data_IF_375460061145
#
_entry.id   IF_375460061145
#
_cell.length_a   1.000
_cell.length_b   1.000
_cell.length_c   1.000
_cell.angle_alpha   90.00
_cell.angle_beta   90.00
_cell.angle_gamma   90.00
#
_symmetry.space_group_name_H-M   'P 1'
#
loop_
_entity.id
_entity.type
_entity.pdbx_description
1 polymer ?
#
# COMPACT_ATOMS: atom_id res chain seq x y z
N UNK A 1 45.95 5.04 -37.84
CA UNK A 1 44.71 6.03 -37.02
C UNK A 1 43.54 5.14 -36.11
N UNK A 2 44.18 5.52 -34.61
CA UNK A 2 43.77 4.47 -33.97
C UNK A 2 41.87 4.97 -33.05
N UNK A 3 41.10 3.80 -33.73
CA UNK A 3 39.57 4.04 -33.50
C UNK A 3 39.31 4.26 -31.75
N UNK A 4 39.61 5.77 -31.45
CA UNK A 4 38.45 5.71 -29.93
C UNK A 4 37.39 4.95 -29.75
N UNK A 5 37.65 4.46 -28.87
CA UNK A 5 35.88 3.55 -28.49
C UNK A 5 35.01 4.49 -27.92
N UNK A 6 33.78 4.49 -28.02
CA UNK A 6 32.65 5.90 -27.29
C UNK A 6 33.29 5.88 -25.86
N UNK A 7 33.26 7.36 -25.36
CA UNK A 7 33.46 7.05 -23.92
C UNK A 7 32.27 6.76 -23.27
N UNK A 8 31.99 5.82 -22.03
CA UNK A 8 31.58 5.40 -21.08
C UNK A 8 30.60 6.82 -20.14
N UNK A 9 29.44 7.16 -20.78
CA UNK A 9 28.88 8.35 -20.05
C UNK A 9 29.00 7.69 -18.84
N UNK A 10 29.21 8.74 -17.76
CA UNK A 10 28.90 8.77 -15.95
C UNK A 10 27.47 8.04 -15.91
N UNK A 11 27.28 7.22 -15.14
CA UNK A 11 26.15 6.51 -14.14
C UNK A 11 25.07 7.82 -14.17
N UNK A 12 23.97 7.91 -15.20
CA UNK A 12 23.39 8.90 -15.09
C UNK A 12 22.50 8.32 -13.51
N UNK A 13 22.28 9.45 -12.65
CA UNK A 13 21.11 9.48 -11.15
C UNK A 13 20.04 9.11 -11.48
N UNK A 14 19.43 9.69 -13.48
CA UNK A 14 18.35 9.89 -13.57
C UNK A 14 16.91 8.66 -13.18
N UNK A 15 17.71 7.51 -13.36
CA UNK A 15 16.93 6.36 -13.08
C UNK A 15 16.05 6.15 -11.48
N UNK A 16 16.28 7.40 -10.74
CA UNK A 16 15.66 7.30 -9.85
C UNK A 16 14.66 8.97 -10.06
N UNK A 17 14.41 9.57 -10.98
CA UNK A 17 13.59 10.22 -11.59
C UNK A 17 12.44 10.21 -12.57
N UNK A 18 12.99 8.58 -13.24
CA UNK A 18 11.25 8.08 -13.86
C UNK A 18 10.88 7.24 -13.07
N UNK A 19 9.49 8.32 -13.08
CA UNK A 19 9.03 6.97 -12.63
C UNK A 19 7.82 7.77 -11.39
N UNK A 20 6.64 7.94 -11.51
CA UNK A 20 5.50 8.67 -10.84
C UNK A 20 4.26 7.58 -10.91
N UNK A 21 3.90 7.02 -10.11
CA UNK A 21 2.86 6.21 -10.39
C UNK A 21 1.17 6.97 -10.39
N UNK A 22 1.65 8.55 -10.09
CA UNK A 22 0.38 9.42 -9.68
C UNK A 22 -0.06 10.49 -11.05
N UNK A 23 0.28 10.16 -12.18
CA UNK A 23 0.02 11.30 -13.03
C UNK A 23 -0.39 12.71 -12.83
N UNK A 24 -1.50 12.28 -12.21
CA UNK A 24 -2.66 13.69 -12.42
C UNK A 24 -2.77 14.24 -10.95
N UNK A 25 -1.93 13.40 -9.59
CA UNK A 25 -1.90 14.14 -8.41
C UNK A 25 -3.32 12.97 -7.57
N UNK A 26 -4.05 12.62 -8.09
CA UNK A 26 -4.66 11.69 -7.79
C UNK A 26 -5.37 10.93 -6.29
N UNK A 27 -4.19 10.62 -6.39
CA UNK A 27 -3.82 9.75 -5.28
C UNK A 27 -4.12 10.01 -3.98
N UNK A 28 -3.78 11.29 -3.04
CA UNK A 28 -3.99 11.82 -1.93
C UNK A 28 -5.24 12.13 -1.41
N UNK A 29 -6.21 12.74 -1.93
CA UNK A 29 -7.13 12.62 -1.43
C UNK A 29 -7.94 11.26 -1.12
N UNK A 30 -8.15 10.48 -2.55
CA UNK A 30 -8.83 8.99 -2.28
C UNK A 30 -7.79 7.92 -0.94
N UNK A 31 -6.39 8.38 -0.93
CA UNK A 31 -5.71 7.82 0.28
C UNK A 31 -6.84 7.95 2.12
N UNK A 32 -6.68 9.52 1.82
CA UNK A 32 -7.50 9.82 2.89
C UNK A 32 -8.85 9.58 2.78
N UNK A 33 -9.69 9.62 2.08
CA UNK A 33 -11.23 9.07 2.18
C UNK A 33 -10.75 7.77 2.46
N UNK A 34 -9.71 6.52 1.96
CA UNK A 34 -9.98 5.56 2.47
C UNK A 34 -9.48 5.13 4.06
N UNK A 35 -8.69 5.99 4.06
CA UNK A 35 -8.06 5.80 5.85
C UNK A 35 -9.16 6.30 6.48
N UNK A 36 -10.40 7.71 6.00
CA UNK A 36 -11.39 7.97 6.94
C UNK A 36 -12.54 6.28 6.63
N UNK A 37 -12.70 5.50 5.71
CA UNK A 37 -13.48 4.41 5.32
C UNK A 37 -12.94 3.69 6.32
N UNK A 38 -11.86 2.95 6.31
CA UNK A 38 -11.38 1.67 7.09
C UNK A 38 -10.01 1.97 7.84
N UNK A 39 -10.22 2.99 9.15
CA UNK A 39 -8.88 3.55 9.59
C UNK A 39 -7.44 2.10 10.13
N UNK A 40 -6.91 2.71 10.21
CA UNK A 40 -5.48 1.53 10.15
C UNK A 40 -4.87 1.06 8.86
N UNK A 41 -6.47 0.53 8.38
CA UNK A 41 -6.17 -0.48 7.11
C UNK A 41 -5.32 0.52 5.52
N UNK A 42 -4.36 -0.25 5.25
CA UNK A 42 -3.36 0.03 3.77
C UNK A 42 -3.80 -0.98 2.49
N UNK A 43 -4.21 -0.13 1.25
CA UNK A 43 -4.25 -1.09 0.49
C UNK A 43 -3.49 -2.61 -0.05
N UNK A 44 -2.07 -2.02 0.41
CA UNK A 44 -1.02 -3.34 0.60
C UNK A 44 -0.68 -4.20 1.40
N UNK A 45 -1.95 -4.33 2.78
CA UNK A 45 -2.29 -5.24 3.97
C UNK A 45 -2.80 -6.55 2.90
N UNK A 46 -2.46 -7.68 3.17
CA UNK A 46 -2.84 -9.09 3.34
C UNK A 46 -3.02 -9.73 4.11
N UNK A 47 -2.31 -10.10 5.14
CA UNK A 47 -2.20 -11.18 6.58
C UNK A 47 -2.69 -10.06 7.27
N UNK A 48 -3.67 -10.43 8.50
CA UNK A 48 -3.54 -9.12 9.93
C UNK A 48 -3.16 -9.82 10.51
N UNK A 49 -2.12 -11.74 10.35
CA UNK A 49 -1.50 -12.39 11.35
C UNK A 49 0.49 -11.34 12.03
N UNK A 50 0.59 -10.44 10.92
CA UNK A 50 1.64 -9.24 10.75
C UNK A 50 1.77 -8.63 12.13
N UNK A 51 0.62 -7.91 12.79
CA UNK A 51 0.11 -7.95 14.05
C UNK A 51 0.68 -8.12 15.20
N UNK A 52 0.38 -9.89 15.23
CA UNK A 52 1.33 -10.36 16.45
C UNK A 52 2.77 -10.30 16.07
N UNK A 53 3.26 -10.59 15.17
CA UNK A 53 4.46 -10.13 14.90
C UNK A 53 4.94 -9.48 14.92
N UNK A 54 4.73 -7.76 14.90
CA UNK A 54 4.94 -6.63 15.55
C UNK A 54 4.58 -6.49 16.96
N UNK A 55 3.40 -7.50 18.12
CA UNK A 55 3.71 -7.53 18.76
C UNK A 55 4.48 -8.30 19.76
N UNK A 56 5.15 -9.34 19.34
CA UNK A 56 5.87 -9.89 19.39
C UNK A 56 8.04 -9.32 19.28
N UNK A 57 7.71 -8.58 18.42
CA UNK A 57 8.70 -7.57 17.89
C UNK A 57 8.86 -6.25 19.21
N UNK A 58 7.89 -6.09 19.50
CA UNK A 58 7.77 -5.24 20.69
C UNK A 58 8.41 -5.70 21.83
N UNK A 59 7.82 -6.93 22.33
CA UNK A 59 8.52 -7.68 23.48
C UNK A 59 10.05 -7.82 23.39
N UNK A 60 10.15 -8.24 22.08
CA UNK A 60 12.00 -8.82 21.73
C UNK A 60 12.59 -7.23 21.88
N UNK A 61 12.09 -6.04 21.85
CA UNK A 61 13.06 -5.16 21.28
C UNK A 61 13.03 -4.13 22.66
N UNK A 62 11.85 -4.49 23.50
CA UNK A 62 11.69 -3.21 25.03
C UNK A 62 12.62 -3.23 25.43
N UNK A 63 14.31 -3.78 25.31
CA UNK A 63 15.19 -3.65 25.83
C UNK A 63 16.18 -1.93 25.13
N UNK A 64 15.70 -2.24 23.90
CA UNK A 64 16.79 -1.08 22.98
C UNK A 64 15.98 0.36 23.58
N UNK A 65 16.76 1.23 23.88
CA UNK A 65 16.14 3.05 23.42
C UNK A 65 15.58 2.92 22.25
N UNK A 66 14.70 4.07 22.50
CA UNK A 66 13.81 4.70 21.26
C UNK A 66 14.42 5.17 19.98
N UNK A 67 15.58 5.85 20.23
CA UNK A 67 16.16 6.40 19.18
C UNK A 67 17.54 5.78 18.96
N UNK A 68 17.83 4.42 19.55
CA UNK A 68 19.31 3.22 18.85
C UNK A 68 18.81 2.96 17.25
N UNK A 69 19.81 3.10 17.19
CA UNK A 69 20.07 3.02 15.70
C UNK A 69 21.24 1.73 14.92
N UNK A 70 21.30 0.54 14.12
CA UNK A 70 22.70 0.01 14.18
C UNK A 70 23.57 0.66 13.77
N UNK A 71 24.84 0.15 13.42
CA UNK A 71 26.05 1.20 13.44
C UNK A 71 26.30 1.79 11.63
N UNK A 72 25.20 1.32 10.98
CA UNK A 72 24.51 2.13 10.09
C UNK A 72 24.14 3.76 10.26
N UNK A 73 23.87 3.90 11.05
CA UNK A 73 23.17 5.34 11.54
C UNK A 73 21.55 5.29 11.46
N UNK A 74 20.59 4.46 10.94
CA UNK A 74 19.35 4.32 9.81
C UNK A 74 18.85 3.15 10.25
N UNK A 75 19.42 1.72 10.86
CA UNK A 75 18.55 0.39 10.85
C UNK A 75 18.29 0.73 12.58
N UNK A 76 16.84 0.39 12.80
CA UNK A 76 16.02 0.63 14.25
C UNK A 76 16.11 -1.17 14.50
N UNK A 77 16.42 -1.03 16.16
CA UNK A 77 15.76 -2.90 16.37
C UNK A 77 15.10 -3.54 15.91
N UNK A 78 13.98 -2.94 15.86
CA UNK A 78 12.40 -3.81 14.74
C UNK A 78 12.76 -4.03 13.51
N UNK A 79 13.57 -3.65 12.88
CA UNK A 79 13.73 -4.04 11.43
C UNK A 79 14.68 -4.50 11.35
N UNK A 80 15.86 -4.90 12.37
CA UNK A 80 16.40 -6.52 12.25
C UNK A 80 15.42 -7.71 13.12
N UNK A 81 14.88 -7.42 13.56
CA UNK A 81 13.85 -8.55 13.92
C UNK A 81 13.07 -8.81 12.98
N UNK A 82 12.42 -7.72 12.09
CA UNK A 82 11.80 -8.19 10.97
C UNK A 82 12.79 -9.03 10.19
N UNK A 83 13.94 -8.45 9.33
CA UNK A 83 14.95 -9.38 8.96
C UNK A 83 15.19 -10.81 8.95
N UNK A 84 15.03 -10.94 10.87
CA UNK A 84 15.15 -12.06 11.12
C UNK A 84 14.14 -13.40 10.68
N UNK A 85 12.46 -12.50 11.04
CA UNK A 85 11.33 -13.07 10.42
C UNK A 85 11.24 -12.93 9.10
N UNK A 86 11.61 -12.56 8.18
CA UNK A 86 11.51 -12.51 6.97
C UNK A 86 12.79 -13.63 6.44
N UNK A 87 13.65 -13.62 7.06
CA UNK A 87 14.71 -14.80 6.16
C UNK A 87 14.28 -15.97 6.77
N UNK A 88 13.73 -16.42 8.08
CA UNK A 88 13.29 -17.83 8.31
C UNK A 88 12.10 -18.01 7.49
N UNK A 89 10.88 -17.15 7.63
CA UNK A 89 10.13 -17.17 6.72
C UNK A 89 10.03 -18.02 4.77
N UNK A 90 11.42 -17.13 4.27
CA UNK A 90 11.90 -17.30 2.99
C UNK A 90 12.64 -18.33 3.19
N UNK A 91 13.27 -18.95 3.98
CA UNK A 91 14.68 -19.98 3.97
C UNK A 91 13.68 -21.08 4.10
N UNK A 92 12.72 -21.39 5.01
CA UNK A 92 12.25 -22.23 5.47
C UNK A 92 10.50 -23.15 4.19
N UNK A 93 10.13 -21.99 3.74
CA UNK A 93 9.18 -22.07 3.19
C UNK A 93 9.08 -22.19 1.37
N UNK A 94 10.42 -21.69 0.96
CA UNK A 94 11.01 -21.66 -0.31
C UNK A 94 10.78 -22.45 -1.54
N UNK A 95 10.02 -23.69 -1.16
CA UNK A 95 9.17 -25.11 -2.00
C UNK A 95 8.37 -24.72 -1.63
N UNK A 96 7.44 -23.93 -0.94
CA UNK A 96 6.17 -23.89 -0.44
C UNK A 96 5.76 -22.51 -0.30
N UNK A 97 5.84 -21.85 -1.44
CA UNK A 97 5.96 -20.30 -1.81
C UNK A 97 4.33 -19.77 -1.55
N UNK A 98 3.38 -20.31 -1.30
CA UNK A 98 2.02 -20.44 -1.28
C UNK A 98 1.98 -20.47 0.80
N UNK A 99 2.60 -20.58 1.32
CA UNK A 99 2.87 -20.39 2.65
C UNK A 99 3.07 -18.92 2.93
N UNK A 100 3.60 -18.21 2.56
CA UNK A 100 4.57 -17.13 2.68
C UNK A 100 3.48 -15.96 1.49
N UNK A 101 3.03 -16.55 0.31
CA UNK A 101 2.68 -15.64 -0.40
C UNK A 101 1.73 -13.96 0.55
N UNK A 102 2.16 -12.67 -0.20
CA UNK A 102 1.89 -11.51 0.62
C UNK A 102 2.86 -11.38 1.91
N UNK A 103 4.08 -12.05 2.03
CA UNK A 103 4.96 -11.40 2.61
C UNK A 103 5.73 -10.44 2.41
N UNK A 104 6.02 -9.23 3.34
CA UNK A 104 6.28 -7.88 2.96
C UNK A 104 7.51 -8.00 2.42
N UNK A 105 8.65 -8.00 1.31
CA UNK A 105 9.94 -8.12 1.44
C UNK A 105 10.51 -9.30 0.61
N UNK A 106 9.40 -9.83 0.48
CA UNK A 106 10.10 -12.05 0.26
C UNK A 106 10.58 -11.72 -1.16
N UNK A 107 10.45 -10.86 -2.19
CA UNK A 107 11.48 -11.05 -3.52
C UNK A 107 12.57 -10.47 -2.75
N UNK A 108 13.05 -9.65 -2.30
CA UNK A 108 14.23 -8.79 -1.90
C UNK A 108 14.73 -9.65 -0.87
N UNK A 109 14.37 -10.03 0.19
CA UNK A 109 14.94 -11.83 0.77
C UNK A 109 15.35 -12.87 -0.13
N UNK A 110 14.46 -13.24 -0.90
CA UNK A 110 14.71 -14.19 -1.84
C UNK A 110 15.79 -14.28 -2.79
N UNK A 111 15.69 -12.86 -3.10
CA UNK A 111 17.55 -12.55 -3.91
C UNK A 111 18.70 -12.62 -3.75
N UNK A 112 18.29 -11.81 -2.03
CA UNK A 112 19.49 -11.98 -0.76
C UNK A 112 19.95 -13.62 -1.03
N UNK A 113 18.46 -14.64 -0.51
CA UNK A 113 19.14 -16.57 -0.22
C UNK A 113 19.40 -16.79 -1.40
N UNK A 114 19.29 -15.95 -2.64
CA UNK A 114 19.76 -17.34 -4.06
C UNK A 114 21.04 -16.33 -3.87
N UNK A 115 21.95 -15.34 -3.65
CA UNK A 115 23.51 -14.67 -3.66
C UNK A 115 24.08 -14.83 -2.48
N UNK A 116 22.76 -15.62 -1.56
CA UNK A 116 24.04 -15.99 -0.38
C UNK A 116 24.89 -15.15 0.31
N UNK A 117 23.59 -14.14 1.00
CA UNK A 117 24.10 -12.53 1.39
C UNK A 117 23.28 -12.45 2.45
N UNK A 118 23.68 -12.26 3.28
CA UNK A 118 22.62 -11.92 4.63
C UNK A 118 21.99 -10.46 4.31
N UNK A 119 20.52 -10.40 4.64
CA UNK A 119 19.69 -8.95 4.78
C UNK A 119 20.51 -7.74 5.48
N UNK A 120 20.45 -6.48 4.69
CA UNK A 120 20.80 -5.28 5.59
C UNK A 120 19.74 -3.96 4.65
N UNK A 121 19.98 -3.21 4.91
CA UNK A 121 19.59 -1.94 4.88
C UNK A 121 19.64 -1.69 3.40
N UNK A 122 20.91 -2.08 2.67
CA UNK A 122 21.38 -2.15 1.13
C UNK A 122 20.76 -3.09 0.17
N UNK A 123 20.27 -4.05 0.82
CA UNK A 123 19.41 -5.29 -0.12
C UNK A 123 18.28 -5.61 0.19
N UNK A 124 17.77 -5.37 1.58
CA UNK A 124 15.91 -5.48 1.21
C UNK A 124 14.85 -4.07 1.26
N UNK A 125 15.10 -3.43 1.98
CA UNK A 125 14.03 -2.42 1.39
C UNK A 125 14.21 -1.11 1.39
N UNK A 126 14.17 -0.15 0.45
CA UNK A 126 14.63 1.42 0.08
C UNK A 126 14.11 2.37 1.30
N UNK A 127 13.10 2.01 2.13
CA UNK A 127 12.15 2.66 2.54
C UNK A 127 11.38 1.51 3.79
N UNK A 128 11.93 0.96 4.77
CA UNK A 128 11.16 -0.03 5.65
C UNK A 128 10.54 0.23 6.66
N UNK A 129 9.88 1.55 7.40
CA UNK A 129 8.81 2.06 7.59
C UNK A 129 8.02 2.52 6.91
N UNK A 130 8.19 2.08 5.39
CA UNK A 130 7.10 2.01 4.44
C UNK A 130 6.47 0.58 3.75
N UNK A 131 7.69 0.31 3.52
CA UNK A 131 7.44 -0.93 2.85
C UNK A 131 7.46 -2.75 3.49
N UNK A 132 7.76 -2.82 4.99
CA UNK A 132 7.88 -3.69 5.72
C UNK A 132 7.14 -3.75 6.52
N UNK A 133 6.84 -4.99 7.22
CA UNK A 133 5.90 -5.32 7.82
C UNK A 133 5.51 -4.81 8.91
N UNK A 134 6.58 -3.91 10.08
CA UNK A 134 6.46 -3.17 10.77
C UNK A 134 6.04 -1.87 10.14
N UNK A 135 6.16 -1.65 8.92
CA UNK A 135 5.93 -0.15 8.42
C UNK A 135 4.62 -0.02 7.60
N UNK A 136 4.51 -1.25 6.86
CA UNK A 136 3.13 -1.16 6.53
C UNK A 136 1.79 -1.02 7.60
N UNK A 137 2.37 -1.99 8.44
CA UNK A 137 1.30 -2.12 9.79
C UNK A 137 1.22 -1.43 10.84
N UNK A 138 2.17 -0.47 11.22
CA UNK A 138 2.41 0.22 12.03
C UNK A 138 1.11 1.26 12.62
N UNK A 139 0.55 2.11 11.46
CA UNK A 139 -0.82 2.69 11.54
C UNK A 139 -1.84 2.15 12.01
N UNK A 140 -2.24 0.24 11.70
CA UNK A 140 -2.92 -0.45 11.84
C UNK A 140 -2.70 -0.30 13.67
N UNK A 141 -1.27 -1.27 13.79
CA UNK A 141 -0.60 -1.55 14.94
C UNK A 141 -0.93 -0.64 15.94
N UNK A 142 -1.42 0.89 15.90
CA UNK A 142 -1.11 2.08 16.46
C UNK A 142 -2.66 1.97 17.16
N UNK A 143 -3.73 2.05 15.67
CA UNK A 143 -4.67 2.15 16.12
C UNK A 143 -5.79 1.09 16.93
N UNK A 144 -5.30 -0.26 16.71
CA UNK A 144 -5.61 -1.43 17.35
C UNK A 144 -5.38 -1.06 18.94
N UNK A 145 -3.97 -0.29 19.43
CA UNK A 145 -3.97 -0.53 21.01
C UNK A 145 -2.83 -1.82 21.15
N UNK A 146 -2.54 -2.04 19.40
CA UNK A 146 -1.64 -3.49 19.63
C UNK A 146 -0.08 -2.80 19.64
N UNK A 147 0.29 -1.67 19.44
CA UNK A 147 1.46 -1.05 19.36
C UNK A 147 1.04 0.83 20.14
N UNK A 148 2.04 0.75 20.82
CA UNK A 148 1.91 2.08 21.67
C UNK A 148 2.68 2.86 21.49
N UNK A 149 3.79 4.13 20.98
CA UNK A 149 4.99 4.67 20.82
C UNK A 149 6.26 3.65 20.77
N UNK A 150 5.59 2.82 19.92
CA UNK A 150 7.01 1.20 19.49
C UNK A 150 6.48 0.55 20.67
N UNK A 151 5.92 0.20 22.01
CA UNK A 151 5.75 -0.13 22.76
C UNK A 151 4.76 -1.35 22.96
N UNK A 152 4.27 -2.20 23.18
CA UNK A 152 2.78 -2.94 23.30
C UNK A 152 1.89 -2.26 24.37
N UNK A 153 0.86 -2.08 23.60
CA UNK A 153 -0.21 -1.45 23.93
C UNK A 153 -1.34 -2.62 24.66
N UNK A 154 -2.21 -2.29 25.36
CA UNK A 154 -3.29 -3.23 25.78
C UNK A 154 -3.70 -4.17 24.99
N UNK A 155 -3.97 -4.09 24.25
CA UNK A 155 -4.40 -5.08 23.02
C UNK A 155 -3.41 -5.86 22.45
N UNK A 156 -2.14 -5.22 22.49
CA UNK A 156 -0.75 -5.88 22.44
C UNK A 156 -0.68 -6.84 23.32
N UNK A 157 -0.50 -6.54 24.67
CA UNK A 157 -0.69 -7.54 25.83
C UNK A 157 -1.34 -8.56 25.43
N UNK A 158 -2.75 -8.58 25.39
CA UNK A 158 -3.75 -9.68 25.05
C UNK A 158 -3.44 -10.38 24.08
N UNK A 159 -3.19 -10.21 22.88
CA UNK A 159 -2.42 -10.85 21.89
C UNK A 159 -1.80 -11.28 22.06
N UNK A 160 -0.35 -10.99 22.45
CA UNK A 160 0.79 -11.96 22.54
C UNK A 160 0.71 -13.07 23.79
N UNK A 161 -0.06 -12.98 24.67
CA UNK A 161 -0.51 -13.86 25.71
C UNK A 161 -1.30 -15.22 25.32
N UNK A 162 -2.28 -14.80 23.97
CA UNK A 162 -3.02 -15.53 23.11
C UNK A 162 -2.43 -16.55 22.28
N UNK A 163 -1.47 -16.03 21.84
CA UNK A 163 0.21 -16.23 21.08
C UNK A 163 0.62 -17.10 21.68
N UNK A 164 1.07 -16.64 22.77
CA UNK A 164 1.89 -17.40 23.39
C UNK A 164 1.30 -18.96 23.68
N UNK A 165 0.40 -18.54 24.38
CA UNK A 165 -0.15 -20.31 24.74
C UNK A 165 -0.57 -20.76 23.91
N UNK A 166 -1.19 -20.82 22.58
CA UNK A 166 -2.00 -21.54 21.43
C UNK A 166 -0.42 -21.23 20.25
N UNK A 167 0.89 -20.97 20.88
CA UNK A 167 1.95 -21.49 19.67
C UNK A 167 2.55 -22.25 20.75
N UNK A 168 2.61 -23.03 21.88
CA UNK A 168 3.12 -23.62 22.27
C UNK A 168 4.61 -23.10 23.09
N UNK A 169 4.72 -21.27 23.24
CA UNK A 169 5.75 -20.31 23.38
C UNK A 169 5.64 -20.21 25.41
N UNK A 170 5.21 -20.97 25.84
CA UNK A 170 5.68 -20.74 27.42
C UNK A 170 6.83 -20.05 27.68
N UNK A 171 6.58 -18.83 28.28
CA UNK A 171 7.69 -17.91 29.04
C UNK A 171 8.03 -16.78 28.00
N UNK A 172 7.05 -17.28 26.84
CA UNK A 172 7.46 -15.51 25.46
C UNK A 172 7.32 -14.28 26.38
N UNK A 173 6.09 -14.24 26.79
CA UNK A 173 5.93 -12.83 27.74
C UNK A 173 5.61 -13.08 28.62
N UNK A 174 5.52 -14.38 29.41
CA UNK A 174 4.24 -14.41 30.67
C UNK A 174 5.17 -14.83 31.69
N UNK A 175 6.04 -15.40 31.75
CA UNK A 175 7.17 -16.03 32.60
C UNK A 175 8.57 -15.78 31.63
N UNK A 176 9.64 -16.16 32.95
CA UNK A 176 11.38 -16.03 32.47
C UNK A 176 11.47 -17.06 31.79
N UNK A 177 10.63 -18.38 32.07
CA UNK A 177 11.37 -19.36 31.72
C UNK A 177 10.24 -20.24 30.52
N UNK A 178 10.60 -21.46 29.94
CA UNK A 178 10.47 -22.07 28.64
C UNK A 178 11.18 -22.24 27.70
N UNK A 179 10.32 -23.03 26.12
CA UNK A 179 10.51 -22.84 25.09
C UNK A 179 10.26 -21.27 24.29
N UNK A 180 9.03 -20.54 24.61
CA UNK A 180 9.26 -19.02 24.55
C UNK A 180 10.16 -18.26 24.88
N UNK A 181 10.83 -18.56 26.42
CA UNK A 181 11.52 -17.69 27.20
C UNK A 181 13.02 -17.79 25.87
N UNK A 182 13.49 -19.36 26.01
CA UNK A 182 14.73 -19.09 24.84
C UNK A 182 14.38 -18.67 23.69
N UNK A 183 13.78 -18.87 23.27
CA UNK A 183 12.91 -18.05 21.74
C UNK A 183 13.28 -16.48 21.79
N UNK A 184 12.55 -16.02 22.46
CA UNK A 184 12.78 -14.37 23.09
C UNK A 184 14.16 -14.31 23.41
N UNK A 185 15.04 -15.02 23.56
CA UNK A 185 16.62 -14.73 24.03
C UNK A 185 17.35 -14.57 22.94
N UNK A 186 17.00 -15.95 22.21
CA UNK A 186 17.77 -16.03 21.02
C UNK A 186 17.59 -15.34 20.07
N UNK A 187 16.22 -14.27 20.08
CA UNK A 187 15.93 -13.19 18.66
C UNK A 187 16.96 -12.25 19.61
N UNK A 188 16.57 -11.47 20.77
CA UNK A 188 17.40 -10.47 21.17
C UNK A 188 18.56 -10.55 20.89
N UNK A 189 19.55 -11.68 21.33
CA UNK A 189 20.90 -11.89 21.14
C UNK A 189 20.90 -11.40 19.65
N UNK A 190 20.25 -12.38 18.42
CA UNK A 190 20.31 -11.90 17.26
C UNK A 190 20.21 -10.36 16.91
N UNK A 191 19.03 -9.58 17.24
CA UNK A 191 18.67 -8.37 17.12
C UNK A 191 20.08 -7.01 17.70
N UNK A 192 20.25 -8.04 18.75
CA UNK A 192 21.75 -6.90 19.29
C UNK A 192 22.89 -7.05 18.14
N UNK A 193 23.23 -8.44 17.78
CA UNK A 193 24.47 -8.62 16.85
C UNK A 193 23.77 -8.26 15.88
N UNK A 194 23.11 -7.90 15.27
CA UNK A 194 22.54 -7.70 14.04
C UNK A 194 22.52 -5.77 13.80
N UNK A 195 22.23 -5.30 14.79
CA UNK A 195 22.31 -3.39 15.38
C UNK A 195 24.11 -3.32 15.22
N UNK A 196 24.89 -4.32 15.73
CA UNK A 196 26.20 -4.46 16.21
C UNK A 196 26.97 -4.22 14.51
N UNK A 197 26.56 -5.37 14.00
CA UNK A 197 26.78 -5.77 12.20
C UNK A 197 26.39 -4.81 11.37
N UNK A 198 25.13 -4.37 11.07
CA UNK A 198 24.63 -3.41 10.50
C UNK A 198 24.04 -4.12 9.68
N UNK A 199 23.73 -5.79 9.61
CA UNK A 199 23.20 -6.96 9.13
C UNK A 199 23.03 -8.43 9.43
N UNK A 200 22.13 -9.04 9.32
CA UNK A 200 22.08 -10.13 9.61
C UNK A 200 23.40 -11.13 10.21
N UNK A 201 23.22 -11.20 11.40
CA UNK A 201 24.56 -12.20 11.88
C UNK A 201 24.28 -13.67 12.00
N UNK A 202 22.94 -14.34 11.90
CA UNK A 202 23.05 -15.39 11.61
C UNK A 202 22.52 -15.92 10.38
N UNK A 203 23.54 -17.11 9.97
CA UNK A 203 22.70 -17.46 8.40
C UNK A 203 21.67 -18.24 8.10
N UNK A 204 21.34 -18.10 6.80
CA UNK A 204 20.07 -18.59 6.47
C UNK A 204 19.04 -20.11 6.66
N UNK A 205 20.45 -21.32 7.38
CA UNK A 205 20.09 -22.27 7.87
C UNK A 205 20.34 -22.24 9.16
N UNK A 206 20.19 -21.29 10.09
CA UNK A 206 19.70 -20.90 11.47
C UNK A 206 19.04 -21.92 11.74
N UNK A 207 19.84 -22.53 13.22
CA UNK A 207 18.99 -23.37 13.45
C UNK A 207 17.43 -23.28 14.22
N UNK A 208 17.25 -22.24 14.30
CA UNK A 208 16.04 -22.09 15.02
C UNK A 208 15.03 -21.04 13.94
N UNK A 209 15.31 -21.81 12.48
CA UNK A 209 15.27 -20.62 11.40
C UNK A 209 13.57 -20.96 11.16
N UNK A 210 13.25 -22.66 11.13
CA UNK A 210 11.93 -23.41 10.84
C UNK A 210 11.28 -23.33 12.06
N UNK A 211 11.68 -23.73 13.14
CA UNK A 211 10.60 -22.59 14.55
C UNK A 211 10.41 -21.05 14.19
N UNK A 212 10.92 -20.52 14.07
CA UNK A 212 10.30 -19.18 13.73
C UNK A 212 9.34 -19.14 12.57
N UNK A 213 9.99 -19.66 11.45
CA UNK A 213 8.94 -19.61 10.63
C UNK A 213 7.25 -20.33 10.96
N UNK A 214 7.51 -21.83 11.50
CA UNK A 214 6.33 -21.87 12.03
C UNK A 214 5.44 -21.63 12.76
N UNK A 215 6.07 -20.55 13.65
CA UNK A 215 5.75 -19.95 14.66
C UNK A 215 5.16 -18.53 14.04
N UNK A 216 5.46 -17.80 13.38
CA UNK A 216 5.18 -16.91 13.12
C UNK A 216 4.47 -16.56 11.04
N UNK A 217 4.88 -17.72 10.40
CA UNK A 217 3.47 -17.57 9.46
C UNK A 217 2.13 -17.53 9.26
N UNK A 218 2.29 -16.23 7.84
CA UNK A 218 0.76 -15.37 8.19
C UNK A 218 -0.66 -16.78 8.35
N UNK A 219 -0.54 -18.00 7.77
CA UNK A 219 -1.78 -19.00 7.79
C UNK A 219 -1.61 -19.82 8.65
N UNK A 220 -0.80 -19.71 9.96
CA UNK A 220 -0.87 -20.47 11.33
C UNK A 220 -1.16 -19.87 12.38
N UNK A 221 -2.16 -19.18 12.23
CA UNK A 221 -2.97 -18.45 13.37
C UNK A 221 -3.83 -19.43 14.12
N UNK A 222 -3.49 -19.61 15.37
CA UNK A 222 -4.75 -20.40 15.81
C UNK A 222 -6.15 -19.66 15.98
N UNK A 223 -7.14 -20.46 16.49
CA UNK A 223 -8.66 -20.12 16.60
C UNK A 223 -8.46 -19.02 17.54
N UNK A 224 -7.99 -19.19 18.74
CA UNK A 224 -8.25 -17.66 20.08
C UNK A 224 -7.38 -16.44 19.30
N UNK A 225 -6.30 -16.41 18.51
CA UNK A 225 -5.54 -15.47 17.81
C UNK A 225 -6.77 -15.02 16.77
N UNK A 226 -7.06 -15.60 16.32
CA UNK A 226 -7.86 -15.28 14.94
C UNK A 226 -8.84 -14.29 15.46
N UNK A 227 -9.79 -15.04 16.48
CA UNK A 227 -10.81 -14.03 17.48
C UNK A 227 -10.37 -12.84 18.19
N UNK A 228 -9.28 -12.69 18.62
CA UNK A 228 -8.92 -11.88 19.28
C UNK A 228 -8.28 -10.68 17.72
N UNK A 229 -7.74 -10.83 17.23
CA UNK A 229 -7.61 -10.27 16.07
C UNK A 229 -8.94 -10.00 15.15
N UNK A 230 -10.03 -11.03 15.21
CA UNK A 230 -11.29 -10.37 15.00
C UNK A 230 -11.96 -8.98 15.62
N UNK A 231 -11.95 -9.46 16.68
CA UNK A 231 -12.35 -8.59 17.73
C UNK A 231 -11.86 -6.79 18.12
N UNK A 232 -10.58 -7.11 17.47
CA UNK A 232 -9.98 -5.79 17.30
C UNK A 232 -10.25 -5.40 16.48
N UNK A 233 -10.05 -5.76 15.12
CA UNK A 233 -10.75 -5.03 14.16
C UNK A 233 -12.42 -4.54 14.00
N UNK A 234 -12.96 -5.02 15.08
CA UNK A 234 -14.57 -4.80 14.94
C UNK A 234 -14.51 -3.76 16.29
N UNK A 235 -13.40 -3.70 17.06
CA UNK A 235 -14.12 -3.26 18.35
C UNK A 235 -14.93 -2.38 18.69
N UNK A 236 -14.74 -1.02 18.03
CA UNK A 236 -15.85 -0.11 17.95
C UNK A 236 -17.12 -0.80 16.27
N UNK A 237 -18.55 -0.96 17.22
CA UNK A 237 -19.49 -1.94 16.42
C UNK A 237 -19.59 -0.41 15.51
N UNK A 238 -19.84 0.77 15.81
CA UNK A 238 -20.17 1.71 15.15
C UNK A 238 -19.07 2.49 13.89
N UNK A 239 -18.14 2.11 13.84
CA UNK A 239 -17.42 2.62 13.57
C UNK A 239 -17.09 1.98 11.92
N UNK A 240 -16.74 2.66 10.72
CA UNK A 240 -17.18 2.44 9.44
C UNK A 240 -16.20 0.94 9.28
N UNK A 241 -15.08 0.76 9.57
CA UNK A 241 -14.51 -0.25 9.32
C UNK A 241 -15.35 -1.43 9.99
N UNK A 242 -16.00 -1.43 11.00
CA UNK A 242 -16.93 -2.54 11.45
C UNK A 242 -18.04 -3.01 10.68
N UNK A 243 -18.46 -1.71 9.93
CA UNK A 243 -20.38 -1.89 9.51
C UNK A 243 -19.55 -2.20 8.43
N UNK A 244 -18.40 -1.88 7.33
CA UNK A 244 -18.21 -3.05 6.20
C UNK A 244 -17.44 -4.58 6.76
N UNK A 245 -16.65 -4.69 7.53
CA UNK A 245 -16.42 -6.15 7.64
C UNK A 245 -17.96 -6.83 7.87
N UNK A 246 -18.99 -6.35 8.72
CA UNK A 246 -19.98 -7.26 9.17
C UNK A 246 -21.16 -7.14 7.87
N UNK A 247 -20.78 -6.36 6.48
CA UNK A 247 -21.69 -6.41 5.97
C UNK A 247 -20.33 -7.95 4.50
N UNK A 248 -19.26 -7.24 4.95
CA UNK A 248 -18.52 -8.45 4.09
C UNK A 248 -18.49 -9.70 4.23
N UNK A 249 -19.16 -10.20 6.02
CA UNK A 249 -18.83 -11.82 6.20
C UNK A 249 -20.78 -11.80 6.32
N UNK A 250 -21.84 -10.96 5.81
CA UNK A 250 -23.06 -11.16 5.54
C UNK A 250 -23.21 -12.12 4.46
N UNK A 251 -24.12 -12.81 4.26
CA UNK A 251 -24.57 -13.53 3.10
C UNK A 251 -24.67 -12.90 1.92
N UNK A 252 -25.34 -11.76 2.39
CA UNK A 252 -25.45 -10.72 0.60
C UNK A 252 -23.71 -10.35 0.70
N UNK A 253 -23.17 -9.67 1.10
CA UNK A 253 -21.70 -8.77 1.42
C UNK A 253 -21.05 -9.84 0.40
N UNK A 254 -20.91 -11.24 1.31
CA UNK A 254 -19.81 -11.91 0.84
C UNK A 254 -19.91 -12.69 -0.56
N UNK A 255 -21.32 -12.94 -0.75
CA UNK A 255 -21.86 -13.44 -2.48
C UNK A 255 -22.12 -12.27 -3.33
N UNK A 256 -21.92 -11.25 -2.69
CA UNK A 256 -21.90 -10.16 -3.64
C UNK A 256 -20.03 -10.01 -4.78
N UNK A 257 -19.47 -9.74 -3.14
CA UNK A 257 -17.91 -10.21 -3.58
C UNK A 257 -17.50 -10.73 -4.47
N UNK A 258 -18.06 -12.13 -4.08
CA UNK A 258 -17.31 -13.22 -5.20
C UNK A 258 -18.36 -13.44 -6.53
N UNK A 259 -18.43 -12.24 -6.89
CA UNK A 259 -19.16 -12.25 -8.48
C UNK A 259 -17.80 -11.61 -9.19
N UNK A 260 -17.54 -12.19 -10.21
CA UNK A 260 -16.72 -11.85 -11.36
C UNK A 260 -16.33 -10.20 -11.66
N UNK A 261 -17.51 -9.84 -12.14
CA UNK A 261 -17.59 -8.46 -12.45
C UNK A 261 -17.95 -7.60 -11.06
N UNK A 262 -17.86 -7.80 -10.28
CA UNK A 262 -18.11 -7.24 -8.99
C UNK A 262 -16.67 -6.38 -8.70
N UNK A 263 -16.89 -5.07 -8.25
CA UNK A 263 -16.08 -3.90 -8.24
C UNK A 263 -16.48 -3.05 -6.96
N UNK A 264 -15.24 -2.77 -6.30
CA UNK A 264 -15.81 -1.96 -4.85
C UNK A 264 -16.43 -0.50 -4.82
N UNK A 265 -16.70 -0.22 -6.14
CA UNK A 265 -18.14 0.63 -6.63
C UNK A 265 -19.52 0.28 -6.39
N UNK A 266 -19.06 -1.03 -7.34
CA UNK A 266 -20.61 -1.60 -7.25
C UNK A 266 -20.97 -2.19 -5.25
N UNK A 267 -20.07 -2.89 -4.80
CA UNK A 267 -20.01 -3.00 -3.23
C UNK A 267 -19.98 -2.35 -2.75
N UNK A 268 -19.95 -1.08 -2.67
CA UNK A 268 -20.23 0.36 -2.20
C UNK A 268 -21.71 0.91 -2.16
N UNK A 269 -21.89 1.03 -3.50
CA UNK A 269 -23.33 0.91 -4.15
C UNK A 269 -24.59 -0.13 -3.14
N UNK A 270 -24.25 -1.18 -3.10
CA UNK A 270 -24.78 -2.24 -2.59
C UNK A 270 -24.93 -1.55 -0.74
N UNK A 271 -23.56 -1.78 0.01
CA UNK A 271 -23.38 -0.52 1.29
C UNK A 271 -24.26 0.30 1.71
N UNK A 272 -24.64 1.27 0.73
CA UNK A 272 -25.28 2.41 0.72
C UNK A 272 -26.39 2.12 1.61
N UNK A 273 -27.75 0.95 1.35
CA UNK A 273 -28.78 0.45 1.51
C UNK A 273 -29.15 -0.08 3.19
N UNK A 274 -27.78 0.13 3.26
CA UNK A 274 -27.80 -0.64 5.05
C UNK A 274 -26.64 -0.10 6.29
N UNK A 275 -26.18 0.99 5.85
CA UNK A 275 -25.29 1.24 6.48
C UNK A 275 -25.98 2.65 7.23
N UNK A 276 -25.16 3.11 8.27
CA UNK A 276 -25.69 4.11 8.89
C UNK A 276 -25.36 5.74 8.00
N UNK A 277 -26.30 6.82 8.59
CA UNK A 277 -26.17 8.00 7.97
C UNK A 277 -24.77 8.73 7.66
N UNK A 278 -23.92 8.19 8.40
CA UNK A 278 -22.45 8.90 8.58
C UNK A 278 -21.34 8.19 7.47
N UNK A 279 -21.33 6.59 7.75
CA UNK A 279 -20.81 6.24 6.39
C UNK A 279 -21.48 6.87 5.04
N UNK A 280 -22.84 6.42 4.99
CA UNK A 280 -23.46 6.92 3.70
C UNK A 280 -22.99 8.01 3.17
N UNK A 281 -22.74 9.04 3.94
CA UNK A 281 -22.13 10.69 3.50
C UNK A 281 -20.96 10.16 2.81
N UNK A 282 -20.27 9.78 3.39
CA UNK A 282 -18.75 9.56 3.46
C UNK A 282 -18.86 8.81 1.70
N UNK A 283 -19.88 7.69 2.09
CA UNK A 283 -19.67 6.20 0.27
C UNK A 283 -19.80 7.70 -0.43
N UNK A 284 -20.74 8.59 -0.29
CA UNK A 284 -21.32 9.59 -1.78
C UNK A 284 -20.19 10.46 -1.71
N UNK A 285 -19.37 10.85 -0.75
CA UNK A 285 -18.25 11.38 -0.92
C UNK A 285 -17.17 10.93 -2.15
N UNK A 286 -17.16 9.29 -1.58
CA UNK A 286 -15.29 8.86 -2.15
C UNK A 286 -16.51 8.87 -3.54
N UNK A 287 -17.89 8.31 -3.51
CA UNK A 287 -18.44 8.36 -5.28
C UNK A 287 -17.98 9.68 -6.19
N UNK A 288 -18.44 10.80 -5.41
CA UNK A 288 -18.46 11.77 -5.85
C UNK A 288 -16.70 12.38 -6.84
N UNK A 289 -15.80 12.63 -5.59
CA UNK A 289 -14.66 12.38 -6.15
C UNK A 289 -13.92 11.67 -7.14
N UNK A 290 -14.55 9.99 -6.75
CA UNK A 290 -13.91 9.09 -7.89
C UNK A 290 -14.60 9.22 -9.35
N UNK A 291 -15.59 10.22 -9.55
CA UNK A 291 -16.55 9.95 -10.69
C UNK A 291 -15.50 11.08 -11.12
N UNK A 292 -14.52 12.32 -10.71
CA UNK A 292 -13.96 13.05 -11.34
C UNK A 292 -13.23 12.98 -11.68
N UNK A 293 -12.26 12.34 -10.43
CA UNK A 293 -10.88 11.20 -10.77
C UNK A 293 -11.00 10.54 -12.07
N UNK A 294 -12.29 9.38 -12.13
CA UNK A 294 -12.69 8.96 -13.61
C UNK A 294 -12.41 9.78 -15.10
N UNK A 295 -12.93 10.87 -14.72
CA UNK A 295 -13.09 11.40 -16.49
C UNK A 295 -11.58 11.67 -16.33
N UNK A 296 -10.70 12.53 -15.98
CA UNK A 296 -10.05 12.74 -16.05
C UNK A 296 -8.34 12.62 -16.30
N UNK A 297 -8.61 11.01 -15.53
CA UNK A 297 -7.78 9.87 -16.02
C UNK A 297 -8.38 9.13 -16.88
N UNK A 298 -9.54 8.75 -17.23
CA UNK A 298 -9.64 8.73 -18.75
C UNK A 298 -9.40 9.14 -20.27
N UNK A 299 -9.53 10.45 -19.85
CA UNK A 299 -9.33 11.80 -20.83
C UNK A 299 -7.78 11.47 -20.97
N UNK A 300 -6.70 11.40 -19.85
CA UNK A 300 -5.17 11.47 -20.16
C UNK A 300 -5.38 9.66 -20.56
N UNK A 301 -5.41 9.03 -20.34
CA UNK A 301 -5.11 7.70 -20.23
C UNK A 301 -5.55 7.61 -21.87
N UNK A 302 -6.63 8.50 -22.84
CA UNK A 302 -6.90 8.35 -24.08
C UNK A 302 -6.11 9.22 -25.13
N UNK A 303 -5.44 9.94 -24.56
CA UNK A 303 -4.20 10.71 -25.09
C UNK A 303 -2.79 10.07 -25.15
N UNK A 304 -2.52 9.11 -23.70
CA UNK A 304 -1.63 8.15 -23.84
C UNK A 304 -1.85 7.35 -24.67
N UNK A 305 -2.97 6.45 -25.06
CA UNK A 305 -2.94 4.99 -25.84
C UNK A 305 -3.31 5.77 -27.10
N UNK A 306 -3.64 6.94 -27.75
CA UNK A 306 -3.71 8.13 -29.04
C UNK A 306 -2.26 7.92 -28.96
N UNK A 307 -1.42 8.94 -28.43
CA UNK A 307 -0.01 8.95 -28.73
C UNK A 307 0.81 7.74 -28.67
N UNK A 308 0.58 6.63 -28.04
CA UNK A 308 1.04 5.38 -28.10
C UNK A 308 1.17 4.13 -29.52
N UNK A 309 -0.14 4.63 -30.07
CA UNK A 309 -0.23 3.87 -31.46
C UNK A 309 0.46 4.83 -32.66
N UNK A 310 0.81 5.90 -32.50
CA UNK A 310 0.84 6.74 -33.67
C UNK A 310 2.33 6.92 -33.60
N UNK A 311 3.05 6.61 -35.24
CA UNK A 311 4.47 7.09 -35.27
C UNK A 311 4.50 8.05 -35.48
N UNK A 312 4.86 9.25 -34.22
CA UNK A 312 5.39 10.09 -34.19
C UNK A 312 4.67 10.85 -33.21
N UNK A 313 4.85 12.22 -33.46
CA UNK A 313 4.05 13.57 -32.85
C UNK A 313 2.80 13.55 -33.02
N UNK A 314 1.90 14.09 -32.09
CA UNK A 314 0.48 14.23 -32.13
C UNK A 314 0.26 15.92 -31.43
N UNK A 315 -0.90 16.77 -32.80
CA UNK A 315 -1.18 17.89 -31.92
C UNK A 315 -2.43 18.03 -30.66
N UNK A 316 -2.77 19.19 -30.62
CA UNK A 316 -3.83 19.45 -29.60
C UNK A 316 -5.08 19.08 -30.34
N UNK A 317 -5.49 19.09 -31.15
CA UNK A 317 -6.51 18.65 -32.52
C UNK A 317 -6.99 17.96 -32.47
N UNK A 318 -6.04 17.29 -32.78
CA UNK A 318 -6.15 15.47 -32.91
C UNK A 318 -6.45 14.80 -31.21
N UNK A 319 -5.96 15.25 -30.18
CA UNK A 319 -6.27 14.67 -28.94
C UNK A 319 -7.78 14.97 -28.51
N UNK A 320 -8.16 16.23 -28.41
CA UNK A 320 -9.29 17.30 -28.38
C UNK A 320 -10.47 16.73 -29.15
N UNK A 321 -10.37 15.77 -30.20
CA UNK A 321 -11.07 15.15 -30.96
C UNK A 321 -11.47 13.21 -30.28
N UNK A 322 -10.54 13.61 -29.20
CA UNK A 322 -10.57 11.56 -28.36
C UNK A 322 -12.02 11.89 -27.58
N UNK A 323 -12.63 10.54 -27.96
CA UNK A 323 -13.77 10.36 -26.62
C UNK A 323 -13.96 10.98 -25.46
N UNK A 324 -12.97 10.12 -24.85
CA UNK A 324 -12.84 10.37 -23.21
C UNK A 324 -12.33 11.55 -22.88
N UNK A 325 -11.50 12.36 -23.77
CA UNK A 325 -11.50 13.77 -23.80
C UNK A 325 -12.61 14.46 -24.09
N UNK A 326 -13.25 14.36 -24.84
CA UNK A 326 -14.73 15.26 -25.23
C UNK A 326 -15.25 15.09 -24.01
N UNK A 327 -15.67 13.55 -23.42
CA UNK A 327 -16.46 12.85 -22.14
C UNK A 327 -16.25 14.29 -21.19
N UNK A 328 -14.45 14.27 -20.74
CA UNK A 328 -14.30 14.92 -19.42
C UNK A 328 -14.61 16.54 -19.50
N UNK A 329 -14.26 17.11 -20.72
CA UNK A 329 -14.31 18.91 -20.99
C UNK A 329 -15.74 18.64 -20.54
N UNK A 330 -17.07 18.01 -20.90
CA UNK A 330 -18.51 18.35 -21.17
C UNK A 330 -18.68 18.49 -19.65
N UNK A 331 -17.86 17.16 -18.63
CA UNK A 331 -18.88 16.79 -17.54
C UNK A 331 -17.75 17.41 -15.81
N UNK A 332 -16.47 17.70 -16.55
CA UNK A 332 -15.68 17.67 -15.18
C UNK A 332 -16.15 19.06 -14.37
N UNK A 333 -16.82 20.20 -15.22
CA UNK A 333 -17.31 21.27 -14.42
C UNK A 333 -18.16 20.82 -13.19
N UNK A 334 -19.41 19.63 -13.50
CA UNK A 334 -19.88 19.50 -12.57
C UNK A 334 -19.82 18.53 -11.54
N UNK A 335 -19.02 17.97 -12.17
CA UNK A 335 -17.91 16.91 -10.89
C UNK A 335 -17.46 17.18 -10.39
N UNK A 336 -16.61 18.27 -10.50
CA UNK A 336 -15.25 19.25 -9.95
C UNK A 336 -16.68 19.53 -8.92
N UNK A 337 -17.93 20.81 -9.09
CA UNK A 337 -18.79 21.54 -8.24
C UNK A 337 -19.27 20.11 -7.12
N UNK A 338 -19.60 18.81 -7.48
CA UNK A 338 -20.18 17.67 -6.58
C UNK A 338 -19.11 17.21 -5.89
N UNK A 339 -18.05 17.36 -6.35
CA UNK A 339 -16.95 16.00 -5.71
C UNK A 339 -16.38 17.52 -4.68
N UNK A 340 -16.39 18.78 -4.88
CA UNK A 340 -16.38 20.01 -3.95
C UNK A 340 -16.85 20.03 -2.62
N UNK A 341 -17.95 20.09 -3.04
CA UNK A 341 -19.13 20.40 -2.43
C UNK A 341 -19.05 19.07 -0.80
N UNK A 342 -19.02 18.11 -1.91
CA UNK A 342 -18.89 16.83 -0.84
C UNK A 342 -17.85 16.72 0.07
N UNK A 343 -16.01 16.91 -0.49
CA UNK A 343 -15.29 16.99 0.20
C UNK A 343 -15.22 18.08 1.42
N UNK A 344 -15.97 19.40 1.33
CA UNK A 344 -15.92 20.44 1.97
C UNK A 344 -16.23 19.74 3.50
N UNK A 345 -17.19 19.17 3.70
CA UNK A 345 -17.60 17.71 4.84
C UNK A 345 -16.56 17.90 5.52
N UNK A 346 -15.72 16.77 4.86
CA UNK A 346 -14.56 16.20 5.25
C UNK A 346 -13.44 17.06 5.75
N UNK A 347 -13.23 18.47 5.30
CA UNK A 347 -12.08 19.65 5.52
C UNK A 347 -11.18 19.15 4.14
N UNK A 348 -11.61 18.47 3.10
CA UNK A 348 -10.65 18.41 1.76
C UNK A 348 -10.67 19.38 0.52
N UNK A 349 -11.79 19.99 0.48
CA UNK A 349 -11.96 21.27 -0.52
C UNK A 349 -10.83 22.26 -0.73
N UNK A 350 -10.40 22.69 0.23
CA UNK A 350 -9.44 23.61 -0.34
C UNK A 350 -7.97 23.00 -0.91
N UNK A 351 -7.62 21.88 -0.57
CA UNK A 351 -6.38 20.46 -1.29
C UNK A 351 -6.78 20.53 -2.73
N UNK A 352 -8.38 20.04 -2.75
CA UNK A 352 -9.05 19.83 -4.08
C UNK A 352 -8.79 20.61 -4.75
N UNK A 353 -9.36 21.88 -4.95
CA UNK A 353 -9.28 22.97 -5.01
C UNK A 353 -7.90 23.67 -5.87
N UNK A 354 -6.95 23.72 -4.76
CA UNK A 354 -5.48 24.28 -4.99
C UNK A 354 -4.59 22.94 -6.21
N UNK A 355 -4.97 21.52 -6.22
CA UNK A 355 -4.88 20.28 -6.83
C UNK A 355 -5.43 20.39 -8.45
N UNK A 356 -6.83 20.91 -8.56
CA UNK A 356 -7.32 20.94 -9.72
C UNK A 356 -8.08 21.72 -10.39
N UNK A 357 -8.44 22.81 -9.48
CA UNK A 357 -8.72 24.30 -9.83
C UNK A 357 -8.40 24.65 -11.52
N UNK A 358 -7.24 24.20 -11.75
CA UNK A 358 -6.82 24.74 -13.02
C UNK A 358 -7.50 24.04 -14.21
N UNK A 359 -8.50 22.80 -14.17
CA UNK A 359 -8.95 22.29 -14.77
C UNK A 359 -10.05 22.65 -15.45
N UNK A 360 -10.58 23.52 -15.00
CA UNK A 360 -11.88 24.14 -14.71
C UNK A 360 -11.86 25.90 -15.71
N UNK A 361 -10.84 25.56 -16.37
CA UNK A 361 -10.94 26.80 -18.18
C UNK A 361 -12.07 26.83 -18.48
N UNK A 362 -12.65 27.83 -18.64
CA UNK A 362 -13.61 28.26 -19.86
C UNK A 362 -12.88 28.45 -21.00
N UNK A 363 -13.41 27.28 -21.75
CA UNK A 363 -12.88 27.41 -23.42
C UNK A 363 -13.75 25.86 -24.04
N UNK A 364 -13.05 25.70 -25.19
CA UNK A 364 -13.49 24.86 -26.37
C UNK A 364 -12.56 23.41 -25.98
N UNK A 365 -12.56 22.34 -26.17
CA UNK A 365 -12.16 21.15 -25.92
C UNK A 365 -10.32 20.87 -26.19
N UNK A 366 -10.34 22.06 -27.32
CA UNK A 366 -8.98 21.98 -27.67
C UNK A 366 -7.88 22.70 -26.20
N UNK A 367 -8.58 23.86 -25.85
CA UNK A 367 -7.62 24.53 -24.55
C UNK A 367 -7.96 23.86 -23.07
N UNK A 368 -9.34 22.95 -23.13
CA UNK A 368 -8.72 22.01 -21.96
C UNK A 368 -8.12 20.99 -22.17
N UNK A 369 -7.93 20.30 -23.08
CA UNK A 369 -6.91 19.23 -23.24
C UNK A 369 -5.47 19.87 -22.96
N UNK A 370 -5.33 21.08 -23.46
CA UNK A 370 -3.88 21.82 -23.47
C UNK A 370 -3.63 21.95 -21.89
N UNK A 371 -4.86 22.41 -21.15
CA UNK A 371 -4.76 22.36 -19.39
C UNK A 371 -4.53 21.04 -18.57
N UNK A 372 -5.30 20.29 -19.37
CA UNK A 372 -5.06 18.82 -18.76
C UNK A 372 -3.75 18.30 -18.82
N UNK A 373 -3.16 18.36 -20.04
CA UNK A 373 -1.18 18.31 -20.24
C UNK A 373 -0.52 19.04 -19.59
N UNK A 374 -1.12 20.62 -19.02
CA UNK A 374 0.22 21.00 -18.24
C UNK A 374 -0.22 21.16 -17.09
N UNK A 375 -1.52 20.51 -16.40
CA UNK A 375 -1.86 20.27 -14.96
C UNK A 375 -0.43 18.87 -14.75
N UNK A 376 -0.58 17.91 -15.68
CA UNK A 376 0.04 16.67 -15.48
C UNK A 376 1.55 16.95 -15.51
N UNK A 377 2.01 18.06 -16.71
CA UNK A 377 3.23 18.59 -15.95
C UNK A 377 4.05 19.26 -14.82
N UNK A 378 3.00 20.16 -14.50
CA UNK A 378 3.25 20.64 -13.39
C UNK A 378 2.68 19.82 -11.53
N UNK A 379 1.86 18.82 -12.03
CA UNK A 379 2.15 17.77 -10.61
C UNK A 379 3.13 16.66 -10.80
N UNK A 380 3.83 16.52 -11.95
CA UNK A 380 5.07 16.14 -12.30
C UNK A 380 6.41 16.27 -11.66
N UNK A 381 6.43 18.02 -11.81
CA UNK A 381 7.52 18.69 -10.98
C UNK A 381 7.74 19.35 -10.31
N UNK A 382 6.20 19.33 -9.01
CA UNK A 382 5.77 19.88 -7.74
C UNK A 382 6.63 18.01 -7.00
N UNK A 383 6.91 16.73 -7.42
CA UNK A 383 6.94 15.86 -6.88
C UNK A 383 8.69 15.97 -6.04
N UNK A 384 8.51 15.05 -4.81
CA UNK A 384 9.78 15.27 -4.28
C UNK A 384 10.35 14.48 -4.61
N UNK A 385 12.22 14.09 -4.62
CA UNK A 385 12.73 15.21 -4.05
C UNK A 385 12.86 16.52 -5.13
N UNK A 386 13.07 16.54 -6.36
CA UNK A 386 13.12 17.31 -7.24
C UNK A 386 13.01 17.33 -8.66
N UNK A 387 11.50 17.13 -8.35
CA UNK A 387 10.05 16.70 -9.52
C UNK A 387 10.95 15.56 -10.16
N UNK A 388 9.53 15.21 -11.36
CA UNK A 388 9.80 13.30 -11.44
C UNK A 388 9.55 14.30 -13.29
N UNK A 389 9.94 13.36 -13.95
CA UNK A 389 10.04 13.27 -15.24
C UNK A 389 8.13 13.23 -15.72
N UNK A 390 7.79 13.88 -16.41
CA UNK A 390 6.63 13.80 -17.33
C UNK A 390 6.44 12.51 -17.79
N UNK A 391 5.22 11.69 -18.01
CA UNK A 391 5.10 11.04 -18.63
C UNK A 391 4.71 11.40 -20.27
N UNK A 392 4.32 12.57 -20.73
CA UNK A 392 4.66 12.98 -22.15
C UNK A 392 5.70 14.10 -22.26
N UNK A 393 6.20 13.62 -23.47
CA UNK A 393 7.44 15.01 -24.28
C UNK A 393 6.70 15.98 -24.72
N UNK A 394 6.75 17.38 -24.05
CA UNK A 394 5.85 18.23 -25.54
C UNK A 394 7.16 19.02 -26.20
N UNK A 395 6.98 19.25 -27.49
CA UNK A 395 8.10 19.47 -28.30
C UNK A 395 7.94 21.58 -28.77
N UNK A 396 8.80 21.60 -29.37
CA UNK A 396 8.39 23.26 -29.84
C UNK A 396 7.65 23.90 -30.78
N UNK A 397 7.04 22.83 -31.43
CA UNK A 397 5.71 22.54 -32.31
C UNK A 397 4.77 22.67 -31.93
N UNK A 398 4.17 22.92 -30.38
CA UNK A 398 3.24 22.76 -29.56
C UNK A 398 2.27 21.07 -29.93
N UNK A 399 3.27 20.38 -30.36
CA UNK A 399 3.22 18.50 -30.13
C UNK A 399 3.85 17.70 -29.27
N UNK A 400 2.94 16.33 -28.97
CA UNK A 400 3.31 15.77 -28.00
C UNK A 400 3.65 14.46 -28.47
N UNK A 401 4.37 13.42 -27.71
CA UNK A 401 4.77 12.30 -27.89
C UNK A 401 4.49 11.52 -26.53
N UNK A 402 4.02 10.45 -25.90
CA UNK A 402 4.40 9.50 -24.96
C UNK A 402 5.66 8.92 -24.93
N UNK A 403 6.22 8.91 -23.46
CA UNK A 403 7.89 8.34 -23.58
C UNK A 403 7.68 6.72 -23.13
N UNK A 404 8.71 5.75 -23.69
CA UNK A 404 8.36 4.65 -23.86
C UNK A 404 8.00 4.13 -22.81
N UNK A 405 7.95 4.29 -21.29
CA UNK A 405 7.90 3.63 -20.16
C UNK A 405 6.57 3.92 -19.94
N UNK A 406 5.63 4.63 -20.83
CA UNK A 406 4.42 5.45 -20.48
C UNK A 406 3.39 4.74 -21.39
N UNK A 407 4.26 4.30 -22.57
CA UNK A 407 3.31 3.48 -23.78
C UNK A 407 2.24 2.67 -23.14
N UNK A 408 0.92 2.68 -24.27
CA UNK A 408 -0.52 1.91 -23.74
C UNK A 408 -0.81 1.22 -25.20
N UNK A 409 -0.57 -0.63 -24.35
CA UNK A 409 -0.91 -1.56 -25.45
C UNK A 409 -2.50 -1.54 -25.50
N UNK A 410 -3.28 -1.04 -24.47
CA UNK A 410 -5.00 -1.37 -24.51
C UNK A 410 -5.19 -0.34 -24.82
N UNK A 411 -6.50 0.56 -24.66
CA UNK A 411 -7.53 1.36 -25.02
C UNK A 411 -8.04 1.97 -23.61
N UNK A 412 -8.78 2.76 -23.36
CA UNK A 412 -8.81 3.58 -22.37
C UNK A 412 -9.75 3.13 -21.89
N UNK A 413 -10.62 2.54 -20.55
CA UNK A 413 -11.61 1.64 -20.04
C UNK A 413 -12.92 2.40 -20.30
N UNK A 414 -12.75 3.45 -20.28
CA UNK A 414 -14.16 4.58 -19.91
C UNK A 414 -15.54 4.06 -19.42
N UNK A 415 -14.85 3.14 -18.37
CA UNK A 415 -16.23 2.45 -17.54
C UNK A 415 -16.28 3.28 -16.34
N UNK A 416 -17.33 2.57 -15.56
CA UNK A 416 -17.89 3.03 -14.10
C UNK A 416 -16.89 2.82 -13.08
N UNK A 417 -15.94 2.58 -13.18
CA UNK A 417 -14.93 1.70 -12.14
C UNK A 417 -14.47 2.80 -11.47
N UNK A 418 -14.40 2.56 -9.83
CA UNK A 418 -13.11 3.38 -9.26
C UNK A 418 -11.51 3.74 -9.92
N UNK A 419 -11.08 4.79 -9.77
CA UNK A 419 -9.69 5.17 -9.74
C UNK A 419 -8.58 4.20 -9.20
N UNK A 420 -9.11 4.84 -8.03
CA UNK A 420 -8.40 4.23 -6.73
C UNK A 420 -9.28 2.90 -5.66
N UNK A 421 -8.25 2.04 -5.31
CA UNK A 421 -8.77 1.09 -3.86
C UNK A 421 -9.23 1.47 -2.66
N UNK A 422 -9.93 1.08 -2.26
CA UNK A 422 -10.48 1.72 -0.82
C UNK A 422 -10.67 0.76 0.46
N UNK A 423 -9.46 -0.06 0.00
CA UNK A 423 -9.18 -1.35 1.41
C UNK A 423 -10.41 -2.25 1.09
N UNK A 424 -11.01 -2.87 0.43
CA UNK A 424 -12.22 -3.68 0.78
C UNK A 424 -11.10 -4.70 0.02
N UNK A 425 -10.33 -4.80 -0.68
CA UNK A 425 -9.36 -6.37 -0.85
C UNK A 425 -8.66 -6.32 0.31
N UNK A 426 -7.98 -5.55 1.40
CA UNK A 426 -7.49 -5.81 2.27
C UNK A 426 -8.16 -6.31 3.14
N UNK A 427 -8.90 -6.06 3.85
CA UNK A 427 -10.38 -6.60 4.72
C UNK A 427 -10.89 -7.85 4.15
N UNK A 428 -10.98 -8.08 3.18
CA UNK A 428 -11.68 -9.31 2.41
C UNK A 428 -10.53 -10.60 2.90
N UNK A 429 -8.94 -10.23 2.61
CA UNK A 429 -7.71 -11.03 2.43
C UNK A 429 -7.85 -11.05 4.35
N UNK A 430 -8.27 -10.09 5.40
CA UNK A 430 -7.91 -10.52 6.15
C UNK A 430 -9.30 -11.37 6.91
N UNK A 431 -10.06 -10.92 6.27
CA UNK A 431 -11.31 -12.20 7.18
C UNK A 431 -11.22 -13.45 5.91
N UNK A 432 -10.72 -13.92 5.44
CA UNK A 432 -10.05 -15.20 4.78
C UNK A 432 -9.23 -15.90 5.40
N UNK A 433 -8.32 -14.66 6.26
CA UNK A 433 -7.06 -15.22 6.90
C UNK A 433 -7.46 -15.29 8.29
N UNK A 434 -8.51 -15.25 8.49
CA UNK A 434 -9.02 -15.17 10.24
C UNK A 434 -10.61 -16.03 10.03
N UNK A 435 -10.43 -16.97 8.77
CA UNK A 435 -11.81 -17.82 8.72
C UNK A 435 -13.23 -17.44 8.90
N UNK A 436 -13.59 -16.01 8.28
CA UNK A 436 -15.07 -15.24 8.95
C UNK A 436 -15.58 -15.45 7.66
N UNK A 437 -14.97 -15.98 6.52
CA UNK A 437 -15.91 -16.13 5.73
C UNK A 437 -15.12 -17.21 4.86
N UNK A 438 -15.49 -18.25 3.86
CA UNK A 438 -15.13 -19.00 3.31
C UNK A 438 -14.11 -19.26 2.44
N UNK A 439 -12.86 -20.01 2.26
CA UNK A 439 -11.93 -20.20 1.59
C UNK A 439 -12.64 -20.66 0.37
N UNK A 440 -12.48 -20.18 -0.84
CA UNK A 440 -12.90 -21.26 -2.31
C UNK A 440 -11.61 -20.79 -2.80
#
# INVERSE_FOLDING_TARGET
MALRAPLLTEYDKVADSEGSLDPLGLSLIADRLGTKLVPGVRERMRHPRFLTAMAAGAVVCAEFDDDLVAQDGITPPYQVFEWYIVQALVGTFRKKTNEILGLPGREKATDAMRKGVPLCAQNYLKAPSVFGFHGVYRTLAEDLDILRQGRLGEAGDRLIRIWETEQDLAGFYSREQGPGASLRQALKNAVKEGLDKSKMSREWNWSLSRTIAEKFAPYRAKARENEALFAMLCEEPSSYRSQIINFLISNEGSRLWLKEDMTEKKLHASLLKSTSPDLRELLECIKSYEYFARLIQDAFDDCLWHMSRKQGKTNIKELAGLEAVNRAHKNVPDAFSKARNQLHLYNYESEFISGFGDLLVNGNCDTWVEQLLDHHFTVQKKKPPFGKNPWIDQYDDNTYCVRPLYRRDEPVRMDDSYVHPYRVNAVWSFLRDLKRIRNE
#
